data_IF_110974040288
#
_entry.id   IF_110974040288
#
_cell.length_a   1.000
_cell.length_b   1.000
_cell.length_c   1.000
_cell.angle_alpha   90.00
_cell.angle_beta   90.00
_cell.angle_gamma   90.00
#
_symmetry.space_group_name_H-M   'P 1'
#
loop_
_entity.id
_entity.type
_entity.pdbx_description
1 polymer ?
#
# COMPACT_ATOMS: atom_id res chain seq x y z
N UNK A 1 7.63 19.90 -7.81
CA UNK A 1 6.87 18.27 -7.96
C UNK A 1 5.35 18.27 -8.10
N UNK A 2 4.85 17.70 -9.17
CA UNK A 2 3.42 17.19 -8.83
C UNK A 2 3.53 15.95 -7.91
N UNK A 3 2.44 16.17 -7.02
CA UNK A 3 1.97 15.51 -6.43
C UNK A 3 0.84 14.53 -6.68
N UNK A 4 0.87 13.21 -6.72
CA UNK A 4 0.07 12.16 -7.05
C UNK A 4 -0.61 11.90 -6.00
N UNK A 5 -2.12 12.04 -5.38
CA UNK A 5 -2.88 11.90 -4.46
C UNK A 5 -3.79 10.47 -4.88
N UNK A 6 -3.60 9.40 -4.35
CA UNK A 6 -4.69 8.67 -4.13
C UNK A 6 -4.72 7.99 -2.66
N UNK A 7 -6.39 7.57 -2.70
CA UNK A 7 -6.94 6.81 -1.68
C UNK A 7 -6.69 5.48 -0.84
N UNK A 8 -6.73 5.43 0.16
CA UNK A 8 -6.39 4.16 0.74
C UNK A 8 -7.54 2.91 -0.23
N UNK A 9 -8.49 3.76 0.02
CA UNK A 9 -9.95 3.07 -1.01
C UNK A 9 -9.60 2.30 -2.43
N UNK A 10 -9.22 3.31 -2.84
CA UNK A 10 -8.06 2.83 -4.42
C UNK A 10 -7.18 2.03 -4.67
N UNK A 11 -6.49 2.29 -3.52
CA UNK A 11 -5.14 1.79 -3.57
C UNK A 11 -5.45 -0.03 -2.87
N UNK A 12 -6.55 -0.25 -2.23
CA UNK A 12 -6.49 -1.56 -1.69
C UNK A 12 -8.05 -2.22 -2.43
N UNK A 13 -8.67 -1.22 -2.84
CA UNK A 13 -10.28 -1.79 -3.03
C UNK A 13 -11.21 -2.66 -2.28
N UNK A 14 -10.93 -3.70 -2.08
CA UNK A 14 -11.45 -4.74 -1.27
C UNK A 14 -10.88 -5.65 -0.30
N UNK A 15 -9.52 -5.41 0.00
CA UNK A 15 -8.44 -5.94 0.13
C UNK A 15 -7.88 -5.36 1.38
N UNK A 16 -7.22 -5.73 2.19
CA UNK A 16 -6.24 -5.07 3.15
C UNK A 16 -4.73 -5.01 3.50
N UNK A 17 -4.31 -5.87 2.25
CA UNK A 17 -3.26 -6.02 1.66
C UNK A 17 -3.20 -5.87 0.26
N UNK A 18 -1.90 -4.86 -0.11
CA UNK A 18 -1.24 -5.22 -1.77
C UNK A 18 0.20 -5.86 -1.65
N UNK A 19 0.83 -6.56 -3.04
CA UNK A 19 2.22 -6.28 -2.82
C UNK A 19 2.43 -5.34 -4.08
N UNK A 20 3.62 -4.94 -3.97
CA UNK A 20 4.45 -3.78 -4.89
C UNK A 20 5.39 -4.96 -5.15
N UNK A 21 5.61 -4.88 -6.32
CA UNK A 21 7.12 -5.05 -7.00
C UNK A 21 7.57 -3.96 -6.91
N UNK A 22 9.18 -3.76 -6.64
CA UNK A 22 9.97 -2.60 -6.63
C UNK A 22 11.69 -2.95 -7.12
N UNK A 23 12.38 -3.20 -8.12
CA UNK A 23 13.67 -3.32 -8.20
C UNK A 23 13.44 -5.04 -7.97
N UNK A 24 12.62 -5.75 -9.04
CA UNK A 24 12.05 -7.03 -8.37
C UNK A 24 12.31 -7.70 -7.32
N UNK A 25 12.37 -6.57 -6.26
CA UNK A 25 11.85 -7.24 -5.04
C UNK A 25 10.29 -7.52 -4.56
N UNK A 26 10.31 -7.80 -3.29
CA UNK A 26 8.50 -7.93 -3.35
C UNK A 26 8.27 -7.12 -2.14
N UNK A 27 7.55 -6.36 -1.54
CA UNK A 27 6.86 -5.15 -0.94
C UNK A 27 5.35 -5.30 -0.54
N UNK A 28 4.47 -5.57 0.58
CA UNK A 28 4.03 -5.64 0.96
C UNK A 28 2.82 -4.56 2.15
N UNK A 29 1.99 -3.54 1.01
CA UNK A 29 1.31 -2.38 1.77
C UNK A 29 0.39 -3.01 2.58
N UNK A 30 -0.20 -2.81 3.85
CA UNK A 30 -1.23 -3.35 4.62
C UNK A 30 -1.90 -1.83 5.18
N UNK A 31 -2.90 -2.11 5.58
CA UNK A 31 -3.51 -1.62 6.99
C UNK A 31 -3.72 -2.21 8.05
N UNK A 32 -3.20 -2.12 9.51
CA UNK A 32 -3.15 -2.57 10.23
C UNK A 32 -4.55 -2.37 11.35
N UNK A 33 -4.64 -3.32 12.28
CA UNK A 33 -5.66 -2.98 13.11
C UNK A 33 -5.94 -1.60 13.65
N UNK A 34 -4.76 -0.97 13.84
CA UNK A 34 -4.90 0.39 14.15
C UNK A 34 -5.36 1.69 13.19
N UNK A 35 -5.54 0.61 11.46
CA UNK A 35 -6.15 1.90 10.89
C UNK A 35 -4.72 2.33 10.24
N UNK A 36 -3.60 2.14 10.29
CA UNK A 36 -2.34 2.83 9.80
C UNK A 36 -1.87 1.69 8.42
N UNK A 37 -1.31 2.54 8.11
CA UNK A 37 -0.47 1.87 6.65
C UNK A 37 1.09 1.46 7.12
N UNK A 38 1.31 0.24 6.85
CA UNK A 38 2.56 0.22 6.84
C UNK A 38 3.04 -0.64 5.75
N UNK A 39 4.21 -0.10 5.86
CA UNK A 39 5.22 -0.93 4.15
C UNK A 39 6.06 -1.73 4.48
N UNK A 40 5.86 -3.23 4.48
CA UNK A 40 7.00 -4.20 5.03
C UNK A 40 7.85 -4.69 3.44
N UNK A 41 9.04 -5.52 3.53
CA UNK A 41 9.68 -6.20 2.70
C UNK A 41 9.69 -7.57 2.91
#
# INVERSE_FOLDING_TARGET
MEKRIITSTDLFGKLQEIVIMHADEEYRLRITSNNKLILTK
#
